data_IF_405397733066
#
_entry.id   IF_405397733066
#
_cell.length_a   1.000
_cell.length_b   1.000
_cell.length_c   1.000
_cell.angle_alpha   90.00
_cell.angle_beta   90.00
_cell.angle_gamma   90.00
#
_symmetry.space_group_name_H-M   'P 1'
#
loop_
_entity.id
_entity.type
_entity.pdbx_description
1 polymer ?
#
# COMPACT_ATOMS: atom_id res chain seq x y z
N UNK A 1 -8.82 9.19 9.00
CA UNK A 1 -10.01 8.78 8.71
C UNK A 1 -9.72 7.69 8.54
N UNK A 2 -10.71 6.38 9.19
CA UNK A 2 -10.83 5.28 8.83
C UNK A 2 -11.44 5.10 7.53
N UNK A 3 -10.04 4.51 5.93
CA UNK A 3 -11.00 4.08 5.31
C UNK A 3 -11.50 2.70 5.02
N UNK A 4 -13.02 2.29 4.86
CA UNK A 4 -13.64 1.10 4.29
C UNK A 4 -13.03 0.34 3.85
N UNK A 5 -13.15 -0.71 3.78
CA UNK A 5 -12.63 -2.18 3.18
C UNK A 5 -12.88 -1.95 1.74
N UNK A 6 -14.49 -1.85 1.83
CA UNK A 6 -15.08 -2.02 0.40
C UNK A 6 -14.53 -0.78 -0.61
N UNK A 7 -13.41 0.07 -0.27
CA UNK A 7 -13.20 0.71 -0.75
C UNK A 7 -11.71 0.39 -1.60
N UNK A 8 -11.00 -0.67 -0.82
CA UNK A 8 -9.70 -1.29 -0.99
C UNK A 8 -9.23 -1.79 -2.76
N UNK A 9 -10.25 -2.02 -3.06
CA UNK A 9 -10.34 -2.61 -4.70
C UNK A 9 -10.06 -1.48 -5.23
N UNK A 10 -11.02 -0.24 -5.32
CA UNK A 10 -10.86 0.70 -6.18
C UNK A 10 -9.65 1.28 -5.60
N UNK A 11 -9.05 1.49 -4.88
CA UNK A 11 -8.18 2.45 -4.35
C UNK A 11 -6.67 1.91 -4.84
N UNK A 12 -7.17 0.21 -4.75
CA UNK A 12 -6.06 -0.59 -5.62
C UNK A 12 -6.09 -0.31 -7.19
N UNK A 13 -6.85 -0.55 -7.76
CA UNK A 13 -7.28 -0.43 -9.04
C UNK A 13 -6.60 1.37 -9.56
N UNK A 14 -6.85 2.34 -8.80
CA UNK A 14 -6.56 3.85 -8.75
C UNK A 14 -5.43 3.98 -8.89
N UNK A 15 -4.34 3.30 -7.88
CA UNK A 15 -2.80 3.48 -7.87
C UNK A 15 -2.29 2.31 -8.67
N UNK A 16 -2.56 1.31 -9.35
CA UNK A 16 -1.90 0.70 -10.60
C UNK A 16 -2.23 1.12 -11.55
N UNK A 17 -3.26 2.21 -12.05
CA UNK A 17 -3.79 2.94 -13.19
C UNK A 17 -2.58 4.02 -13.30
N UNK A 18 -2.43 5.06 -11.87
CA UNK A 18 -1.17 6.07 -11.87
C UNK A 18 0.11 5.01 -11.17
N UNK A 19 1.10 4.06 -11.61
CA UNK A 19 2.03 3.53 -11.57
C UNK A 19 2.21 2.73 -13.15
N UNK A 20 1.19 2.54 -13.21
CA UNK A 20 1.47 2.32 -14.83
C UNK A 20 1.04 3.27 -16.06
N UNK A 21 1.12 4.66 -15.50
CA UNK A 21 0.89 6.02 -16.14
C UNK A 21 -0.12 6.17 -17.17
N UNK A 22 -1.48 5.62 -16.72
CA UNK A 22 -2.94 5.94 -17.34
C UNK A 22 -3.27 7.08 -16.67
N UNK A 23 -2.94 7.21 -15.11
CA UNK A 23 -3.57 8.67 -14.90
C UNK A 23 -2.02 9.49 -13.85
N UNK A 24 -2.65 10.71 -13.93
CA UNK A 24 -1.23 11.08 -12.81
C UNK A 24 -1.65 11.16 -11.73
N UNK A 25 -0.69 11.30 -10.33
CA UNK A 25 -0.83 11.03 -8.66
C UNK A 25 -2.11 12.21 -8.46
N UNK A 26 -2.21 12.99 -9.23
CA UNK A 26 -3.09 14.22 -9.25
C UNK A 26 -4.53 13.89 -9.87
N UNK A 27 -4.98 13.13 -10.52
CA UNK A 27 -5.95 12.90 -11.03
C UNK A 27 -6.88 11.67 -10.25
N UNK A 28 -5.76 10.10 -9.90
CA UNK A 28 -6.14 9.19 -9.35
C UNK A 28 -6.52 9.83 -7.64
N UNK A 29 -5.17 11.00 -7.38
CA UNK A 29 -5.84 11.25 -6.07
C UNK A 29 -7.32 12.08 -6.08
N UNK A 30 -7.88 12.85 -7.10
CA UNK A 30 -8.98 13.26 -6.86
C UNK A 30 -9.77 12.18 -7.61
N UNK A 31 -9.93 11.43 -8.29
CA UNK A 31 -10.60 10.60 -8.78
C UNK A 31 -11.76 9.90 -7.19
N UNK A 32 -10.41 9.22 -6.55
CA UNK A 32 -10.44 8.74 -4.56
C UNK A 32 -11.55 9.80 -4.08
N UNK A 33 -11.11 10.88 -4.25
CA UNK A 33 -11.64 12.20 -3.71
C UNK A 33 -13.20 12.49 -3.81
N UNK A 34 -13.22 12.98 -5.16
CA UNK A 34 -14.59 13.74 -5.93
C UNK A 34 -15.42 12.36 -5.51
N UNK A 35 -15.15 11.33 -5.99
CA UNK A 35 -15.92 10.29 -7.13
C UNK A 35 -16.06 8.92 -5.38
N UNK A 36 -15.43 9.20 -4.53
CA UNK A 36 -15.31 7.83 -3.55
C UNK A 36 -15.03 8.51 -2.12
N UNK A 37 -15.05 9.90 -2.18
CA UNK A 37 -14.80 10.96 -0.75
C UNK A 37 -14.28 10.34 -0.08
N UNK A 38 -12.91 10.39 -0.47
CA UNK A 38 -11.86 10.31 0.39
C UNK A 38 -10.73 11.22 0.66
N UNK A 39 -10.47 11.38 1.93
CA UNK A 39 -9.50 12.38 1.80
C UNK A 39 -8.02 12.57 1.05
N UNK A 40 -8.36 14.04 0.06
CA UNK A 40 -7.09 13.90 -0.99
C UNK A 40 -5.57 13.39 -0.65
N UNK A 41 -5.48 13.76 0.55
CA UNK A 41 -3.72 13.08 1.29
C UNK A 41 -3.93 11.80 1.65
N UNK A 42 -4.90 11.22 2.12
CA UNK A 42 -4.83 9.86 2.17
C UNK A 42 -5.15 8.85 1.19
N UNK A 43 -5.43 9.34 -0.22
CA UNK A 43 -5.50 9.30 -1.69
C UNK A 43 -4.15 9.13 -1.92
N UNK A 44 -3.35 10.34 -1.81
CA UNK A 44 -2.03 10.22 -2.24
C UNK A 44 -0.93 9.30 -1.52
N UNK A 45 -1.45 9.41 -0.04
CA UNK A 45 -0.41 8.58 0.51
C UNK A 45 -0.59 6.80 -0.32
N UNK A 46 -1.69 6.75 -0.45
CA UNK A 46 -2.15 5.21 -0.78
C UNK A 46 -1.46 4.98 -2.34
N UNK A 47 -1.62 5.86 -3.00
CA UNK A 47 -0.80 5.92 -4.28
C UNK A 47 0.36 5.37 -4.32
N UNK A 48 1.14 6.24 -3.59
CA UNK A 48 2.56 6.75 -3.35
C UNK A 48 2.55 5.18 -2.66
N UNK A 49 2.73 4.92 -1.43
CA UNK A 49 2.68 3.75 -1.05
C UNK A 49 2.63 2.30 -1.80
N UNK A 50 2.01 2.29 -2.99
CA UNK A 50 1.88 1.14 -3.87
C UNK A 50 2.85 1.33 -4.69
N UNK A 51 3.15 2.53 -5.18
CA UNK A 51 4.39 2.79 -6.15
C UNK A 51 5.60 2.21 -5.13
N UNK A 52 5.86 2.48 -4.40
CA UNK A 52 7.01 1.82 -3.01
C UNK A 52 7.20 0.76 -2.78
N UNK A 53 5.67 0.03 -2.66
CA UNK A 53 5.14 -1.83 -2.99
C UNK A 53 6.21 -2.13 -4.09
N UNK A 54 5.76 -2.18 -5.22
CA UNK A 54 5.88 -1.92 -6.81
C UNK A 54 7.20 -2.02 -6.86
N UNK A 55 8.16 -0.91 -5.81
CA UNK A 55 9.65 -0.79 -6.57
C UNK A 55 10.30 -1.28 -5.46
N UNK A 56 9.98 -1.58 -4.47
CA UNK A 56 10.53 -2.08 -3.22
C UNK A 56 11.41 -1.37 -2.05
N UNK A 57 10.49 -0.59 -2.11
CA UNK A 57 11.47 0.56 -1.48
C UNK A 57 10.70 1.48 -0.34
N UNK A 58 11.42 1.42 1.04
CA UNK A 58 11.02 2.16 2.30
C UNK A 58 9.89 3.39 1.77
N UNK A 59 9.02 2.92 2.64
CA UNK A 59 7.84 4.12 2.67
C UNK A 59 7.54 4.63 4.16
N UNK A 60 7.52 6.33 4.13
CA UNK A 60 7.58 6.62 5.72
C UNK A 60 5.85 6.58 6.01
N UNK A 61 4.82 6.71 5.11
CA UNK A 61 3.21 7.05 5.89
C UNK A 61 3.03 5.48 6.20
N UNK A 62 2.39 5.11 7.19
CA UNK A 62 1.68 3.74 7.44
C UNK A 62 0.16 3.67 6.98
N UNK A 63 0.01 2.94 6.50
CA UNK A 63 -1.48 2.62 5.64
C UNK A 63 -1.89 1.34 6.91
N UNK A 64 -3.32 1.50 6.83
CA UNK A 64 -3.82 0.17 7.52
C UNK A 64 -3.62 -1.09 7.43
N UNK A 65 -3.36 -1.53 8.74
CA UNK A 65 -3.21 -3.64 8.06
C UNK A 65 -4.26 -4.19 7.21
N UNK A 66 -5.26 -4.35 7.04
CA UNK A 66 -6.58 -4.65 6.64
C UNK A 66 -5.89 -3.86 4.96
N UNK A 67 -5.51 -2.68 4.68
CA UNK A 67 -5.51 -2.30 2.94
C UNK A 67 -4.01 -3.16 2.41
N UNK A 68 -3.14 -2.93 3.50
CA UNK A 68 -1.90 -3.87 3.70
C UNK A 68 -1.69 -4.36 2.73
N UNK A 69 -2.57 -6.13 3.60
CA UNK A 69 -2.67 -7.18 3.28
C UNK A 69 -3.41 -7.22 1.75
N UNK A 70 -4.37 -6.32 1.53
CA UNK A 70 -5.33 -6.35 0.20
C UNK A 70 -4.05 -6.04 -0.76
N UNK A 71 -3.42 -5.09 -0.77
CA UNK A 71 -2.33 -4.52 -1.36
C UNK A 71 -1.55 -5.90 -2.12
N UNK A 72 -0.77 -6.37 -0.94
CA UNK A 72 -0.03 -7.41 -1.27
C UNK A 72 -0.80 -8.84 -1.73
N UNK A 73 -1.25 -9.38 -1.40
CA UNK A 73 -1.97 -10.38 -1.78
C UNK A 73 -2.51 -10.00 -3.63
N UNK A 74 -2.87 -8.68 -3.88
CA UNK A 74 -3.90 -8.82 -5.15
C UNK A 74 -2.01 -8.00 -5.96
N UNK A 75 -0.90 -7.82 -5.67
CA UNK A 75 0.02 -7.67 -5.93
C UNK A 75 0.45 -8.76 -6.39
N UNK A 76 0.95 -9.63 -5.49
CA UNK A 76 0.96 -11.38 -6.17
C UNK A 76 0.42 -12.06 -7.39
N UNK A 77 -1.01 -11.54 -7.43
CA UNK A 77 -2.05 -12.17 -8.33
C UNK A 77 -1.74 -11.62 -9.36
N UNK A 78 -1.85 -10.37 -9.74
CA UNK A 78 -1.67 -9.13 -10.98
C UNK A 78 -0.13 -9.43 -11.68
N UNK A 79 0.52 -9.12 -10.83
CA UNK A 79 2.28 -9.04 -11.27
C UNK A 79 3.27 -10.24 -10.98
N UNK A 80 2.63 -11.10 -10.30
CA UNK A 80 3.34 -12.73 -10.17
C UNK A 80 4.59 -12.41 -8.70
N UNK A 81 4.98 -13.34 -8.96
CA UNK A 81 6.13 -13.38 -7.83
C UNK A 81 7.13 -12.61 -7.35
N UNK A 82 7.76 -11.75 -8.44
CA UNK A 82 9.09 -11.00 -8.24
C UNK A 82 8.13 -9.54 -7.54
N UNK A 83 7.23 -8.78 -8.03
CA UNK A 83 6.82 -7.78 -7.65
C UNK A 83 6.30 -8.09 -6.38
N UNK A 84 5.61 -9.36 -5.83
CA UNK A 84 5.36 -9.57 -4.68
C UNK A 84 6.09 -9.64 -3.66
N UNK A 85 7.57 -10.44 -4.13
CA UNK A 85 9.20 -10.08 -3.21
C UNK A 85 9.31 -8.61 -3.31
N UNK A 86 8.93 -7.96 -4.14
CA UNK A 86 9.47 -6.21 -3.73
C UNK A 86 8.17 -5.66 -2.79
N UNK A 87 6.96 -5.68 -2.79
CA UNK A 87 6.07 -5.76 -1.88
C UNK A 87 6.74 -5.77 -0.60
N UNK A 88 7.00 -7.14 -0.78
CA UNK A 88 7.13 -7.89 0.74
C UNK A 88 8.66 -6.90 1.51
N UNK A 89 9.28 -6.90 0.66
CA UNK A 89 10.71 -6.08 1.25
C UNK A 89 10.34 -4.60 1.52
N UNK A 90 9.60 -3.90 0.71
CA UNK A 90 9.39 -2.27 1.30
C UNK A 90 8.43 -2.57 2.29
N UNK A 91 7.56 -3.32 2.66
CA UNK A 91 6.63 -3.59 3.63
C UNK A 91 7.60 -4.05 5.22
N UNK A 92 8.60 -4.88 4.64
CA UNK A 92 9.99 -4.92 6.10
C UNK A 92 10.93 -3.63 6.37
N UNK A 93 10.94 -3.17 5.13
CA UNK A 93 11.76 -1.79 5.75
C UNK A 93 11.17 -0.48 6.07
N UNK A 94 9.32 -0.78 5.95
CA UNK A 94 8.62 0.14 6.21
C UNK A 94 8.61 0.29 7.75
N UNK A 95 8.41 -1.24 8.59
CA UNK A 95 8.39 -1.66 9.77
C UNK A 95 9.49 -1.55 10.28
N UNK A 96 10.58 -1.48 9.67
CA UNK A 96 12.17 -1.67 10.84
C UNK A 96 11.91 0.14 10.76
N UNK A 97 11.74 1.10 9.95
CA UNK A 97 12.11 2.41 10.10
C UNK A 97 11.14 2.89 10.65
N UNK A 98 9.49 2.69 11.10
CA UNK A 98 8.96 3.00 12.12
C UNK A 98 9.05 3.04 13.34
N UNK A 99 9.50 2.08 13.70
CA UNK A 99 10.19 1.49 14.97
C UNK A 99 11.82 1.88 15.13
N UNK A 100 12.36 2.19 14.04
CA UNK A 100 13.64 2.92 14.59
C UNK A 100 13.54 4.53 14.71
N UNK A 101 12.38 4.80 14.89
CA UNK A 101 11.57 6.60 14.68
C UNK A 101 10.89 6.35 15.67
N UNK A 102 9.91 5.51 16.17
CA UNK A 102 8.93 5.31 17.63
C UNK A 102 8.87 4.40 18.45
N UNK A 103 8.66 4.74 19.52
CA UNK A 103 8.62 3.61 20.73
C UNK A 103 7.40 2.57 20.26
N UNK A 104 6.62 2.36 19.19
CA UNK A 104 5.98 1.57 19.18
C UNK A 104 5.75 0.12 17.71
N UNK A 105 5.34 -0.97 18.03
CA UNK A 105 5.33 -1.85 16.74
C UNK A 105 4.32 -2.26 16.17
N UNK A 106 4.80 -2.03 15.02
CA UNK A 106 3.69 -2.88 13.70
C UNK A 106 3.31 -3.68 13.86
N UNK A 107 2.97 -4.79 15.24
CA UNK A 107 2.94 -5.77 15.24
C UNK A 107 1.67 -6.44 14.27
N UNK A 108 0.74 -5.61 13.72
CA UNK A 108 -0.28 -6.25 12.56
C UNK A 108 0.20 -6.54 11.21
N UNK A 109 1.50 -5.29 10.97
CA UNK A 109 1.85 -5.15 9.59
C UNK A 109 3.08 -6.69 9.57
N UNK A 110 3.75 -6.77 10.99
CA UNK A 110 4.42 -7.76 11.12
C UNK A 110 4.06 -8.84 10.98
N UNK A 111 2.38 -9.28 11.18
CA UNK A 111 1.91 -10.68 11.14
C UNK A 111 1.64 -10.69 9.33
N UNK A 112 1.57 -10.01 8.09
CA UNK A 112 1.75 -9.86 7.34
C UNK A 112 2.92 -10.84 6.91
N UNK A 113 4.11 -9.96 6.68
CA UNK A 113 5.20 -10.62 6.55
C UNK A 113 5.09 -11.90 7.20
N UNK A 114 5.11 -12.77 8.30
CA UNK A 114 5.14 -13.95 8.73
C UNK A 114 4.21 -14.56 8.26
N UNK A 115 3.28 -14.30 7.78
CA UNK A 115 2.27 -15.14 6.94
C UNK A 115 2.43 -15.45 5.74
N UNK A 116 4.04 -14.75 5.10
CA UNK A 116 4.21 -14.55 3.77
C UNK A 116 5.32 -15.69 3.62
N UNK A 117 6.71 -15.37 4.75
CA UNK A 117 7.53 -16.31 4.99
C UNK A 117 7.48 -17.68 5.42
N UNK A 118 6.29 -18.14 5.67
CA UNK A 118 5.88 -19.36 6.15
C UNK A 118 6.07 -20.46 5.30
N UNK A 119 5.96 -20.04 3.60
CA UNK A 119 5.23 -20.81 2.45
C UNK A 119 7.04 -21.51 2.04
#
# INVERSE_FOLDING_TARGET
>A
MKIPAELFPTIYQISKKVYEKTYTLTDGSKILADQHGMNVNSARDYINNFKYLMQGHQFKRTLSAPSMYYFIDQIRKDYGAEQYKKALIALDLHIHYYESCHSGELNKLRQILKKHYVR
#
